data_IF_646446739448
#
_entry.id   IF_646446739448
#
_cell.length_a   1.000
_cell.length_b   1.000
_cell.length_c   1.000
_cell.angle_alpha   90.00
_cell.angle_beta   90.00
_cell.angle_gamma   90.00
#
_symmetry.space_group_name_H-M   'P 1'
#
loop_
_entity.id
_entity.type
_entity.pdbx_description
1 polymer ?
#
# COMPACT_ATOMS: atom_id res chain seq x y z
N UNK A 1 12.26 4.19 -14.46
CA UNK A 1 12.29 3.18 -13.21
C UNK A 1 11.44 3.87 -12.13
N UNK A 2 10.20 3.07 -11.91
CA UNK A 2 9.96 3.31 -10.42
C UNK A 2 11.16 3.12 -9.05
N UNK A 3 11.19 4.32 -8.38
CA UNK A 3 12.15 3.75 -7.06
C UNK A 3 11.79 3.68 -6.19
N UNK A 4 10.69 2.66 -5.61
CA UNK A 4 9.91 2.51 -4.41
C UNK A 4 10.95 2.41 -3.22
N UNK A 5 9.95 2.82 -2.21
CA UNK A 5 10.53 3.24 -0.78
C UNK A 5 9.76 1.84 -0.18
N UNK A 6 10.89 1.10 0.55
CA UNK A 6 10.26 -0.07 1.58
C UNK A 6 9.95 -0.01 2.64
N UNK A 7 10.50 1.36 3.18
CA UNK A 7 10.34 1.93 4.55
C UNK A 7 9.11 2.08 5.34
N UNK A 8 8.38 2.33 4.00
CA UNK A 8 6.82 2.32 4.76
C UNK A 8 6.04 0.80 4.94
N UNK A 9 7.11 0.13 4.36
CA UNK A 9 5.97 -1.23 4.83
C UNK A 9 6.80 -2.22 6.02
N UNK A 10 6.06 -3.00 6.72
CA UNK A 10 6.69 -3.30 7.60
C UNK A 10 6.66 -5.21 7.07
N UNK A 11 7.34 -5.69 8.24
CA UNK A 11 7.83 -6.79 8.22
C UNK A 11 6.66 -8.07 7.33
N UNK A 12 5.59 -8.32 7.44
CA UNK A 12 4.39 -8.54 6.99
C UNK A 12 4.44 -7.81 5.70
N UNK A 13 4.13 -6.98 5.54
CA UNK A 13 4.17 -5.95 4.14
C UNK A 13 4.73 -6.45 3.18
N UNK A 14 5.98 -6.46 3.78
CA UNK A 14 7.52 -6.84 2.51
C UNK A 14 7.23 -8.89 2.24
N UNK A 15 6.54 -9.46 3.39
CA UNK A 15 6.10 -10.69 3.47
C UNK A 15 5.70 -11.02 1.79
N UNK A 16 4.23 -10.80 2.23
CA UNK A 16 3.02 -10.47 0.91
C UNK A 16 3.34 -9.97 -0.12
N UNK A 17 4.57 -8.39 -0.47
CA UNK A 17 4.79 -8.08 -1.80
C UNK A 17 5.81 -9.24 -2.31
N UNK A 18 6.53 -9.91 -1.20
CA UNK A 18 7.73 -10.66 -1.78
C UNK A 18 6.99 -12.04 -2.29
N UNK A 19 5.84 -12.80 -1.73
CA UNK A 19 5.27 -14.25 -2.32
C UNK A 19 4.51 -13.42 -3.24
N UNK A 20 3.98 -12.24 -3.77
CA UNK A 20 3.05 -12.47 -4.81
C UNK A 20 4.37 -12.05 -6.11
N UNK A 21 4.98 -11.40 -5.55
CA UNK A 21 6.15 -11.32 -6.97
C UNK A 21 6.98 -12.38 -7.30
N UNK A 22 7.60 -13.12 -6.47
CA UNK A 22 8.17 -14.69 -6.30
C UNK A 22 6.49 -15.59 -7.50
N UNK A 23 5.11 -15.43 -6.73
CA UNK A 23 4.77 -16.47 -7.26
C UNK A 23 4.38 -16.28 -8.48
N UNK A 24 4.64 -15.09 -8.89
CA UNK A 24 4.18 -14.21 -10.61
C UNK A 24 5.40 -14.67 -11.09
N UNK A 25 6.51 -14.57 -11.35
CA UNK A 25 8.11 -14.14 -11.05
C UNK A 25 8.64 -15.65 -11.80
N UNK A 26 8.25 -16.73 -10.84
CA UNK A 26 8.80 -18.40 -11.02
C UNK A 26 7.26 -19.14 -11.05
N UNK A 27 5.89 -18.28 -11.67
CA UNK A 27 5.08 -19.25 -11.25
C UNK A 27 4.94 -21.04 -10.81
N UNK A 28 4.66 -19.79 -9.40
CA UNK A 28 4.82 -21.22 -8.23
C UNK A 28 4.01 -20.43 -7.17
N UNK A 29 2.56 -21.29 -6.85
CA UNK A 29 1.77 -20.76 -5.80
C UNK A 29 2.95 -21.37 -4.29
N UNK A 30 3.59 -19.95 -3.63
CA UNK A 30 3.74 -19.63 -2.28
C UNK A 30 2.99 -19.31 -1.45
N UNK A 31 2.54 -20.40 -0.07
CA UNK A 31 2.33 -20.39 0.39
C UNK A 31 2.94 -19.74 1.89
N UNK A 32 2.19 -18.53 2.51
CA UNK A 32 2.66 -17.81 3.75
C UNK A 32 1.99 -18.34 4.86
N UNK A 33 2.46 -18.42 5.55
CA UNK A 33 2.37 -18.64 7.46
C UNK A 33 2.18 -17.54 8.32
N UNK A 34 1.44 -18.10 9.80
CA UNK A 34 0.65 -16.84 10.43
C UNK A 34 2.10 -16.85 11.48
N UNK A 35 2.45 -15.03 11.47
CA UNK A 35 3.20 -14.96 12.55
C UNK A 35 3.57 -15.64 13.64
N UNK A 36 4.71 -16.36 14.03
CA UNK A 36 5.18 -16.94 15.47
C UNK A 36 5.78 -18.15 15.17
N UNK A 37 5.45 -19.46 15.39
CA UNK A 37 6.36 -20.38 15.71
C UNK A 37 6.85 -20.94 14.33
N UNK A 38 7.22 -20.23 13.19
CA UNK A 38 7.57 -20.58 11.72
C UNK A 38 8.89 -21.21 11.54
N UNK A 39 10.07 -21.07 12.55
CA UNK A 39 11.14 -22.06 12.21
C UNK A 39 12.05 -21.03 11.61
N UNK A 40 11.03 -19.66 10.90
CA UNK A 40 12.60 -19.15 10.02
C UNK A 40 11.83 -19.07 8.41
N UNK A 41 10.56 -19.81 8.67
CA UNK A 41 9.54 -19.87 7.11
C UNK A 41 8.94 -19.08 7.33
N UNK A 42 9.46 -17.85 6.29
CA UNK A 42 8.37 -16.87 5.67
C UNK A 42 7.32 -17.41 4.58
N UNK A 43 7.80 -17.73 3.52
CA UNK A 43 7.17 -18.48 2.16
C UNK A 43 7.70 -19.79 2.74
N UNK A 44 6.68 -20.56 1.95
CA UNK A 44 7.15 -22.19 1.23
C UNK A 44 6.67 -22.23 0.15
N UNK A 45 6.84 -23.39 -0.92
CA UNK A 45 6.36 -23.93 -1.77
C UNK A 45 6.53 -25.36 -1.22
N UNK A 46 5.74 -26.18 -1.43
CA UNK A 46 5.65 -27.85 -1.05
C UNK A 46 5.18 -28.86 -2.71
N UNK A 47 6.07 -29.43 -2.64
CA UNK A 47 5.55 -30.78 -3.72
C UNK A 47 4.66 -31.81 -3.27
N UNK A 48 4.13 -33.15 -3.74
CA UNK A 48 3.71 -34.46 -3.45
C UNK A 48 5.14 -34.93 -2.48
N UNK A 49 6.38 -34.53 -2.92
CA UNK A 49 7.29 -35.63 -2.31
C UNK A 49 7.73 -34.47 -1.44
N UNK A 50 8.14 -33.18 -1.17
CA UNK A 50 8.54 -32.74 0.06
C UNK A 50 7.72 -31.23 0.07
N UNK A 51 7.68 -31.31 1.75
CA UNK A 51 6.76 -30.24 2.11
C UNK A 51 7.72 -28.89 2.01
N UNK A 52 9.24 -28.87 1.99
CA UNK A 52 10.06 -27.94 1.73
C UNK A 52 10.69 -27.66 0.71
N UNK A 53 9.69 -27.74 -0.24
CA UNK A 53 11.14 -28.10 -2.04
C UNK A 53 11.56 -27.26 -2.06
N UNK A 54 10.76 -25.80 -1.87
CA UNK A 54 11.80 -23.98 -1.56
C UNK A 54 11.32 -23.42 -0.68
N UNK A 55 12.10 -23.23 0.12
CA UNK A 55 11.86 -22.50 1.61
C UNK A 55 12.55 -20.92 0.75
N UNK A 56 11.18 -19.56 1.75
CA UNK A 56 11.85 -18.29 1.40
C UNK A 56 12.32 -18.00 3.13
N UNK A 57 12.71 -17.15 2.97
CA UNK A 57 13.43 -16.00 3.66
C UNK A 57 13.46 -15.00 3.48
N UNK A 58 12.45 -13.86 3.85
CA UNK A 58 12.00 -12.46 4.09
C UNK A 58 12.20 -11.77 5.36
N UNK A 59 13.30 -10.31 5.00
CA UNK A 59 14.34 -10.02 5.87
C UNK A 59 14.09 -8.22 5.88
N UNK A 60 13.11 -7.89 6.53
CA UNK A 60 13.02 -6.15 6.70
C UNK A 60 14.00 -5.73 7.70
N UNK A 61 14.98 -4.76 6.78
CA UNK A 61 16.19 -3.98 7.39
C UNK A 61 15.94 -2.97 6.96
N UNK A 62 15.47 -2.05 7.77
CA UNK A 62 15.72 -0.17 8.13
C UNK A 62 16.49 0.41 8.85
N UNK A 63 17.20 -0.33 9.63
CA UNK A 63 18.03 0.56 10.45
C UNK A 63 19.41 0.10 10.78
N UNK A 64 19.50 -1.20 10.75
CA UNK A 64 20.81 -1.85 11.20
C UNK A 64 22.00 -2.21 10.00
N UNK A 65 21.57 -2.28 9.02
CA UNK A 65 22.37 -2.12 8.04
C UNK A 65 22.97 -3.32 7.50
N UNK A 66 23.78 -3.56 6.64
CA UNK A 66 24.11 -4.97 5.81
C UNK A 66 25.02 -5.57 6.75
N UNK A 67 25.42 -5.49 7.21
CA UNK A 67 26.63 -5.42 8.46
C UNK A 67 26.08 -6.86 9.04
N UNK A 68 25.11 -6.12 9.99
CA UNK A 68 24.51 -7.10 11.15
C UNK A 68 23.39 -7.59 10.19
N UNK A 69 22.89 -7.50 9.28
CA UNK A 69 22.01 -8.63 8.48
C UNK A 69 22.72 -9.85 7.83
N UNK A 70 23.80 -9.71 7.37
CA UNK A 70 25.26 -10.92 7.19
C UNK A 70 25.81 -11.64 8.42
N UNK A 71 25.86 -10.91 9.70
CA UNK A 71 26.14 -11.30 10.72
C UNK A 71 24.97 -12.19 11.70
N UNK A 72 23.45 -11.47 11.29
CA UNK A 72 22.42 -12.34 11.70
C UNK A 72 22.26 -13.62 11.01
N UNK A 73 22.40 -13.98 9.78
CA UNK A 73 22.46 -14.75 8.57
C UNK A 73 23.07 -15.81 8.93
N UNK A 74 24.56 -15.60 9.53
CA UNK A 74 25.64 -16.58 9.88
C UNK A 74 25.23 -17.04 11.12
N UNK A 75 24.76 -16.19 12.15
CA UNK A 75 24.55 -16.73 13.37
C UNK A 75 23.50 -17.51 13.55
N UNK A 76 22.10 -17.12 13.29
CA UNK A 76 21.06 -17.37 13.37
C UNK A 76 20.35 -18.31 12.79
N UNK A 77 20.34 -17.96 11.57
CA UNK A 77 19.66 -18.03 10.64
C UNK A 77 20.31 -19.62 9.61
N UNK A 78 21.63 -19.41 9.09
CA UNK A 78 21.73 -20.73 8.89
C UNK A 78 21.50 -22.65 9.68
N UNK A 79 21.60 -21.88 10.60
CA UNK A 79 21.37 -23.50 11.80
C UNK A 79 19.67 -23.82 11.37
N UNK A 80 18.62 -22.84 11.16
CA UNK A 80 17.58 -23.05 10.93
C UNK A 80 17.08 -23.98 9.55
N UNK A 81 17.94 -23.09 8.39
CA UNK A 81 18.06 -23.49 7.16
C UNK A 81 19.03 -24.91 7.02
N UNK A 82 19.60 -25.18 7.48
CA UNK A 82 20.33 -26.60 7.75
C UNK A 82 19.59 -27.77 8.78
N UNK A 83 18.74 -26.93 9.06
CA UNK A 83 18.11 -27.95 9.82
C UNK A 83 16.80 -28.42 9.00
N UNK A 84 16.37 -27.30 8.03
CA UNK A 84 15.10 -27.99 7.36
C UNK A 84 15.55 -28.59 5.79
N UNK A 85 17.05 -28.32 5.77
CA UNK A 85 17.63 -28.79 4.56
C UNK A 85 16.06 -28.74 3.20
N UNK A 86 16.01 -27.53 2.77
CA UNK A 86 15.46 -27.24 1.91
C UNK A 86 16.36 -27.75 0.33
N UNK A 87 15.43 -27.81 -0.62
CA UNK A 87 16.04 -28.37 -1.64
C UNK A 87 16.68 -26.90 -2.71
N UNK A 88 15.57 -26.15 -2.34
CA UNK A 88 16.09 -24.54 -2.93
C UNK A 88 15.89 -23.30 -1.60
N UNK A 89 16.54 -22.91 -1.53
CA UNK A 89 16.51 -21.93 -0.22
C UNK A 89 16.56 -20.41 -0.98
N UNK A 90 15.68 -19.35 -1.18
CA UNK A 90 15.81 -18.03 -1.75
C UNK A 90 15.94 -17.09 -0.60
N UNK A 91 16.61 -15.89 -0.47
CA UNK A 91 17.09 -15.42 0.49
C UNK A 91 16.10 -13.78 -0.24
N UNK A 92 15.60 -13.18 0.72
CA UNK A 92 15.10 -11.37 0.14
C UNK A 92 15.15 -10.32 1.19
N UNK A 93 15.31 -9.26 0.73
CA UNK A 93 15.66 -8.30 1.67
C UNK A 93 15.12 -6.86 0.79
N UNK A 94 14.94 -6.31 1.77
CA UNK A 94 14.43 -4.77 1.25
C UNK A 94 16.00 -3.64 1.57
N UNK A 95 16.60 -4.57 1.67
CA UNK A 95 18.20 -3.80 1.47
C UNK A 95 18.70 -3.96 0.00
N UNK A 96 19.31 -2.75 -0.43
CA UNK A 96 19.85 -2.57 -1.44
C UNK A 96 21.15 -3.95 -1.47
N UNK A 97 21.39 -4.48 -2.61
CA UNK A 97 22.72 -5.64 -2.89
C UNK A 97 24.16 -5.65 -3.97
N UNK A 98 24.79 -5.39 -3.55
CA UNK A 98 26.17 -5.18 -4.36
C UNK A 98 26.27 -7.05 -4.64
N UNK A 99 26.72 -7.01 -5.75
CA UNK A 99 27.18 -8.20 -6.92
C UNK A 99 27.99 -9.13 -5.39
N UNK A 100 29.11 -8.63 -5.30
CA UNK A 100 29.85 -9.29 -3.60
C UNK A 100 28.89 -9.50 -2.55
N UNK A 101 27.85 -9.20 -1.90
CA UNK A 101 26.55 -9.01 -0.89
C UNK A 101 26.20 -10.60 -1.49
N UNK A 102 25.68 -10.64 -2.48
CA UNK A 102 24.99 -11.56 -3.07
C UNK A 102 25.87 -12.55 -3.37
N UNK A 103 27.02 -12.99 -3.76
CA UNK A 103 27.81 -14.07 -3.14
C UNK A 103 28.21 -14.26 -2.35
N UNK A 104 28.40 -13.25 -0.92
CA UNK A 104 28.90 -13.36 0.45
C UNK A 104 27.26 -14.37 0.96
N UNK A 105 26.13 -13.81 0.95
CA UNK A 105 25.13 -14.22 1.10
C UNK A 105 24.96 -15.80 0.66
N UNK A 106 25.07 -15.65 -0.40
CA UNK A 106 25.30 -17.57 -1.31
C UNK A 106 26.01 -17.92 -0.50
N UNK A 107 27.71 -17.70 -0.35
CA UNK A 107 28.69 -18.72 0.26
C UNK A 107 27.63 -19.00 2.05
N UNK A 108 27.37 -18.10 2.77
CA UNK A 108 26.95 -18.67 4.05
C UNK A 108 26.00 -19.90 3.94
N UNK A 109 24.78 -19.82 3.09
CA UNK A 109 23.65 -20.92 2.89
C UNK A 109 23.93 -21.79 1.90
N UNK A 110 25.03 -21.66 1.18
CA UNK A 110 25.68 -23.33 0.85
C UNK A 110 25.70 -24.74 1.61
N UNK A 111 24.81 -25.53 0.56
CA UNK A 111 24.22 -26.04 -0.51
C UNK A 111 23.08 -25.48 -0.76
N UNK A 112 22.38 -24.48 -0.25
CA UNK A 112 20.67 -24.43 -0.27
C UNK A 112 21.08 -23.44 -0.99
N UNK A 113 21.38 -22.15 -1.49
CA UNK A 113 21.15 -21.00 -2.16
C UNK A 113 21.67 -21.66 -3.45
N UNK A 114 21.21 -22.20 -4.57
CA UNK A 114 21.36 -22.41 -6.36
C UNK A 114 22.33 -21.49 -6.59
N UNK A 115 21.82 -20.16 -6.99
CA UNK A 115 22.01 -19.49 -7.71
C UNK A 115 22.54 -18.17 -7.05
N UNK A 116 23.03 -17.16 -6.91
CA UNK A 116 22.94 -15.71 -6.90
C UNK A 116 21.51 -15.07 -7.19
N UNK A 117 20.96 -15.30 -8.50
CA UNK A 117 19.51 -14.99 -8.59
C UNK A 117 18.28 -15.69 -7.16
N UNK A 118 18.65 -16.68 -6.77
CA UNK A 118 18.01 -16.55 -5.54
C UNK A 118 18.09 -15.51 -4.24
N UNK A 119 18.95 -14.70 -4.49
CA UNK A 119 19.12 -13.59 -3.81
C UNK A 119 19.01 -12.65 -3.89
N UNK A 120 17.47 -11.50 -3.17
CA UNK A 120 16.35 -10.86 -4.16
C UNK A 120 17.06 -9.52 -3.27
N UNK A 121 17.23 -8.85 -3.51
CA UNK A 121 17.40 -7.01 -3.06
C UNK A 121 16.94 -6.01 -3.38
N UNK A 122 16.52 -4.45 -3.05
CA UNK A 122 15.68 -3.96 -3.16
C UNK A 122 15.28 -3.52 -5.03
N UNK A 123 16.66 -3.58 -5.30
CA UNK A 123 16.73 -3.53 -6.83
C UNK A 123 16.12 -4.43 -7.97
N UNK A 124 16.26 -5.79 -6.97
CA UNK A 124 15.40 -6.90 -7.78
C UNK A 124 14.19 -6.71 -7.57
N UNK A 125 13.60 -6.41 -6.22
CA UNK A 125 12.12 -5.79 -6.04
C UNK A 125 11.42 -4.87 -6.74
N UNK A 126 11.93 -3.84 -6.99
CA UNK A 126 11.93 -2.91 -7.86
C UNK A 126 11.77 -2.83 -9.59
N UNK A 127 12.64 -4.04 -9.68
CA UNK A 127 12.47 -4.12 -11.06
C UNK A 127 11.20 -5.11 -11.61
N UNK A 128 11.11 -5.96 -10.44
CA UNK A 128 9.49 -6.82 -10.42
C UNK A 128 8.36 -6.09 -10.61
N UNK A 129 8.65 -4.94 -9.81
CA UNK A 129 7.08 -4.29 -9.61
C UNK A 129 7.00 -3.08 -10.89
N UNK A 130 8.21 -3.25 -11.75
CA UNK A 130 7.74 -2.22 -13.13
C UNK A 130 7.56 -3.26 -13.89
N UNK A 131 7.86 -4.44 -13.97
CA UNK A 131 7.60 -5.85 -14.81
C UNK A 131 6.33 -6.08 -14.43
N UNK A 132 5.52 -6.02 -13.21
CA UNK A 132 4.29 -6.65 -13.01
C UNK A 132 3.34 -5.24 -12.32
N UNK A 133 2.85 -4.27 -12.88
CA UNK A 133 1.59 -3.65 -12.46
C UNK A 133 0.99 -3.96 -11.63
N UNK A 134 0.03 -4.95 -12.35
CA UNK A 134 -1.10 -5.42 -11.13
C UNK A 134 -0.49 -6.30 -9.50
N UNK A 135 0.78 -6.04 -9.47
CA UNK A 135 0.87 -6.43 -8.00
C UNK A 135 1.26 -4.86 -7.22
N UNK A 136 1.67 -4.24 -7.97
CA UNK A 136 2.05 -3.02 -7.72
C UNK A 136 0.95 -2.33 -7.06
N UNK A 137 -0.61 -2.66 -7.54
CA UNK A 137 -1.79 -2.19 -7.61
C UNK A 137 -2.10 -2.57 -6.32
N UNK A 138 -2.19 -4.21 -6.36
CA UNK A 138 -2.82 -4.51 -4.74
C UNK A 138 -1.66 -4.07 -3.50
N UNK A 139 -0.50 -3.61 -4.14
CA UNK A 139 -0.01 -3.13 -2.36
C UNK A 139 0.28 -1.59 -2.41
N UNK A 140 -1.16 -1.37 -1.77
CA UNK A 140 -1.44 -0.13 -2.00
C UNK A 140 -0.76 1.11 -1.29
N UNK A 141 0.01 0.10 0.18
CA UNK A 141 0.99 1.45 0.97
C UNK A 141 1.84 1.88 0.05
N UNK A 142 2.92 0.70 -0.63
CA UNK A 142 3.94 1.02 -1.48
C UNK A 142 3.54 1.91 -2.80
N UNK A 143 2.47 1.81 -3.32
CA UNK A 143 2.02 2.52 -4.15
C UNK A 143 2.19 4.36 -3.47
N UNK A 144 1.29 3.86 -2.78
CA UNK A 144 0.85 5.69 -1.99
C UNK A 144 2.21 6.12 -1.51
N UNK A 145 2.63 5.38 -0.98
CA UNK A 145 4.02 5.93 -0.06
C UNK A 145 5.43 6.40 -1.36
N UNK A 146 5.01 6.20 -2.45
CA UNK A 146 6.08 6.86 -3.58
C UNK A 146 6.54 8.23 -3.73
N UNK A 147 7.61 8.66 -3.63
CA UNK A 147 7.76 10.19 -3.64
C UNK A 147 6.85 10.71 -4.85
N UNK A 148 6.61 10.16 -5.93
CA UNK A 148 6.03 11.62 -7.25
C UNK A 148 3.89 10.98 -6.26
N UNK A 149 4.01 10.11 -5.70
CA UNK A 149 2.49 10.02 -5.42
C UNK A 149 2.13 11.09 -3.98
N UNK A 150 3.23 11.13 -3.22
CA UNK A 150 3.52 11.74 -2.15
C UNK A 150 3.25 13.27 -2.17
N UNK A 151 4.27 13.58 -3.52
CA UNK A 151 4.22 15.28 -4.13
C UNK A 151 3.01 15.07 -4.86
N UNK A 152 2.13 14.29 -5.23
CA UNK A 152 0.74 14.93 -6.14
C UNK A 152 0.03 14.66 -4.76
N UNK A 153 -0.11 14.39 -3.59
CA UNK A 153 -0.96 14.39 -3.04
C UNK A 153 -0.91 15.53 -2.05
N UNK A 154 0.38 15.76 -1.28
CA UNK A 154 0.47 17.10 -0.83
C UNK A 154 -0.04 18.03 -1.55
N UNK A 155 0.13 18.64 -2.79
CA UNK A 155 -0.31 19.18 -3.83
C UNK A 155 -1.26 19.70 -3.65
N UNK A 156 -2.11 18.55 -4.17
CA UNK A 156 -3.78 18.52 -4.59
C UNK A 156 -4.64 18.61 -3.10
N UNK A 157 -4.00 17.92 -1.78
CA UNK A 157 -4.35 18.08 -0.49
C UNK A 157 -4.46 19.54 0.66
N UNK A 158 -2.81 20.27 -0.22
CA UNK A 158 -2.61 21.51 1.22
C UNK A 158 -2.27 22.44 0.47
N UNK A 159 -2.25 23.42 0.02
CA UNK A 159 -1.56 24.67 -0.18
C UNK A 159 -0.77 25.26 1.15
N UNK A 160 0.28 24.89 1.12
CA UNK A 160 1.38 25.85 2.19
C UNK A 160 2.37 25.48 3.07
N UNK A 161 1.92 24.32 3.36
CA UNK A 161 2.91 23.15 4.58
C UNK A 161 3.51 22.18 4.48
N UNK A 162 4.52 21.92 2.99
CA UNK A 162 4.46 20.29 3.03
C UNK A 162 5.50 19.76 3.44
N UNK A 163 6.41 19.77 3.87
CA UNK A 163 7.15 19.06 4.66
C UNK A 163 6.39 18.30 5.81
N UNK A 164 5.78 19.09 6.96
CA UNK A 164 5.06 18.36 8.52
C UNK A 164 3.77 17.40 7.61
N UNK A 165 3.37 17.75 6.42
CA UNK A 165 2.11 16.90 6.22
C UNK A 165 2.43 15.86 5.42
N UNK A 166 3.61 15.94 4.64
CA UNK A 166 4.48 14.96 3.94
C UNK A 166 4.77 13.56 4.94
N UNK A 167 5.22 14.03 6.21
CA UNK A 167 5.84 13.16 7.35
C UNK A 167 4.27 12.17 8.32
N UNK A 168 3.36 13.23 8.17
CA UNK A 168 2.09 12.93 8.65
C UNK A 168 1.89 11.88 7.87
N UNK A 169 1.09 12.12 6.51
CA UNK A 169 1.34 11.04 5.84
C UNK A 169 1.91 10.02 5.79
N UNK A 170 3.09 10.15 5.58
CA UNK A 170 4.08 8.78 5.24
C UNK A 170 3.51 8.03 6.85
N UNK A 171 3.76 8.68 7.87
CA UNK A 171 3.29 7.91 9.46
C UNK A 171 1.69 7.53 9.67
N UNK A 172 0.79 7.47 8.85
CA UNK A 172 -0.24 7.41 8.35
C UNK A 172 -0.66 6.05 8.23
N UNK A 173 0.07 5.89 6.75
CA UNK A 173 0.45 5.19 5.48
C UNK A 173 1.11 4.15 6.10
N UNK A 174 2.02 4.19 6.56
CA UNK A 174 2.33 3.19 7.10
C UNK A 174 2.80 2.26 8.71
N UNK A 175 1.48 3.15 9.28
CA UNK A 175 0.42 2.42 10.46
C UNK A 175 -0.43 1.90 9.98
N UNK A 176 -1.17 2.03 8.91
CA UNK A 176 -2.03 1.25 8.37
C UNK A 176 -2.35 0.25 8.38
N UNK A 177 -3.26 -1.02 8.72
CA UNK A 177 -3.54 -2.29 8.44
C UNK A 177 -4.62 -2.24 7.37
N UNK A 178 -4.65 -2.42 5.96
CA UNK A 178 -5.67 -2.50 5.51
C UNK A 178 -6.39 -4.10 5.76
N UNK A 179 -7.89 -3.62 6.27
CA UNK A 179 -8.88 -5.13 6.44
C UNK A 179 -10.22 -5.52 5.85
N UNK A 180 -10.82 -6.16 5.78
CA UNK A 180 -11.92 -6.09 5.28
C UNK A 180 -13.29 -5.09 4.85
N UNK A 181 -13.09 -4.01 6.01
CA UNK A 181 -13.67 -2.53 6.19
C UNK A 181 -13.47 -1.87 5.17
N UNK A 182 -11.73 -1.46 4.91
CA UNK A 182 -11.43 -0.77 4.11
C UNK A 182 -11.38 -1.61 2.53
N UNK A 183 -11.68 -2.32 1.87
CA UNK A 183 -11.65 -2.84 0.69
C UNK A 183 -13.49 -2.82 0.35
N UNK A 184 -14.07 -2.72 1.30
CA UNK A 184 -15.61 -2.45 1.53
C UNK A 184 -15.91 -1.15 1.07
N UNK A 185 -15.17 -0.14 2.20
CA UNK A 185 -15.36 0.76 1.60
C UNK A 185 -14.74 1.85 0.06
N UNK A 186 -13.42 1.25 -0.10
CA UNK A 186 -13.05 1.40 -1.70
C UNK A 186 -14.14 0.82 -2.27
N UNK A 187 -14.80 -0.47 -2.45
CA UNK A 187 -15.69 -0.69 -3.30
C UNK A 187 -16.75 0.20 -3.39
N UNK A 188 -17.73 0.44 -2.24
CA UNK A 188 -18.61 1.60 -2.18
C UNK A 188 -18.79 2.70 -2.55
N UNK A 189 -16.81 3.26 -2.19
CA UNK A 189 -16.80 4.78 -2.76
C UNK A 189 -16.72 4.97 -3.98
N UNK A 190 -16.65 3.71 -4.96
CA UNK A 190 -16.45 3.41 -6.42
C UNK A 190 -17.99 3.34 -7.00
N UNK A 191 -18.71 2.67 -6.42
CA UNK A 191 -19.48 2.37 -6.63
C UNK A 191 -21.03 3.74 -6.34
N UNK A 192 -20.82 4.17 -5.69
CA UNK A 192 -21.82 5.24 -5.12
C UNK A 192 -21.38 6.40 -5.38
N UNK A 193 -20.51 6.97 -5.52
CA UNK A 193 -19.29 7.91 -5.33
C UNK A 193 -19.75 8.89 -4.23
N UNK A 194 -19.58 8.30 -3.18
CA UNK A 194 -19.98 8.85 -1.81
C UNK A 194 -20.20 7.63 -0.36
N UNK A 195 -19.39 7.66 0.49
CA UNK A 195 -19.17 7.17 2.04
C UNK A 195 -20.03 7.44 2.90
N UNK A 196 -20.49 7.14 4.08
CA UNK A 196 -20.41 8.03 5.20
C UNK A 196 -19.81 6.58 6.20
N UNK A 197 -18.77 6.85 6.79
CA UNK A 197 -18.22 6.18 7.93
C UNK A 197 -18.57 6.59 9.29
N UNK A 198 -19.46 5.57 9.90
CA UNK A 198 -19.62 5.34 11.02
C UNK A 198 -18.93 4.39 12.34
N UNK A 199 -19.35 4.56 13.24
CA UNK A 199 -18.34 3.64 14.23
C UNK A 199 -18.92 4.19 15.47
N UNK A 200 -18.13 3.74 16.65
CA UNK A 200 -17.78 4.48 18.16
C UNK A 200 -16.17 4.63 18.09
N UNK A 201 -16.15 5.75 19.08
CA UNK A 201 -15.19 6.80 18.99
C UNK A 201 -13.49 5.99 19.25
N UNK A 202 -12.48 6.57 18.70
CA UNK A 202 -11.22 5.45 18.62
C UNK A 202 -11.63 4.55 17.53
N UNK A 203 -12.31 3.47 16.73
CA UNK A 203 -11.91 2.59 15.73
C UNK A 203 -11.11 2.74 14.54
N UNK A 204 -10.87 4.10 14.34
CA UNK A 204 -9.89 4.33 13.53
C UNK A 204 -10.67 5.10 12.08
N UNK A 205 -12.02 5.41 12.33
CA UNK A 205 -12.89 6.00 11.50
C UNK A 205 -12.04 7.32 10.60
N UNK A 206 -10.79 8.31 11.19
CA UNK A 206 -10.76 8.95 10.64
C UNK A 206 -9.08 8.91 10.13
N UNK A 207 -8.81 8.26 10.33
CA UNK A 207 -7.75 6.87 9.90
C UNK A 207 -8.06 6.28 8.08
N UNK A 208 -8.99 5.43 8.33
CA UNK A 208 -9.38 4.84 7.17
C UNK A 208 -10.01 6.05 6.01
N UNK A 209 -10.95 7.37 6.47
CA UNK A 209 -11.03 8.44 5.92
C UNK A 209 -9.93 8.89 5.08
N UNK A 210 -8.69 9.23 6.36
CA UNK A 210 -8.33 9.55 5.49
C UNK A 210 -7.23 8.69 4.36
N UNK A 211 -6.87 7.72 4.72
CA UNK A 211 -6.17 6.81 3.53
C UNK A 211 -6.92 7.32 2.40
N UNK A 212 -8.43 6.68 2.60
CA UNK A 212 -9.06 7.22 1.55
C UNK A 212 -8.86 8.33 0.59
N UNK A 213 -8.91 9.20 0.82
CA UNK A 213 -8.89 10.24 0.40
C UNK A 213 -7.29 10.69 -0.24
N UNK A 214 -6.30 9.88 0.82
CA UNK A 214 -4.90 10.31 0.00
C UNK A 214 -4.93 9.35 -1.49
N UNK A 215 -6.18 8.25 -1.33
CA UNK A 215 -5.97 7.64 -2.78
C UNK A 215 -6.17 8.10 -3.43
N UNK A 216 -7.52 9.21 -3.46
CA UNK A 216 -8.12 10.22 -4.25
C UNK A 216 -7.37 10.67 -4.92
N UNK A 217 -6.02 11.55 -4.00
CA UNK A 217 -5.46 12.39 -4.33
C UNK A 217 -4.56 12.05 -5.02
N UNK A 218 -4.15 11.02 -4.96
CA UNK A 218 -3.23 10.08 -6.09
C UNK A 218 -3.39 9.70 -7.06
N UNK A 219 -4.51 9.95 -7.37
CA UNK A 219 -5.52 9.57 -8.94
C UNK A 219 -6.00 11.09 -8.95
N UNK A 220 -5.53 12.19 -8.87
CA UNK A 220 -5.67 13.50 -9.38
C UNK A 220 -6.76 14.49 -8.75
N UNK A 221 -7.53 13.67 -7.93
CA UNK A 221 -8.64 14.61 -7.69
C UNK A 221 -7.89 15.90 -6.66
N UNK A 222 -8.74 16.59 -6.19
CA UNK A 222 -8.35 18.13 -5.04
C UNK A 222 -9.61 17.77 -4.39
N UNK A 223 -8.89 17.99 -2.96
CA UNK A 223 -9.69 18.23 -1.63
C UNK A 223 -9.81 19.31 -1.19
N UNK A 224 -11.46 19.06 -1.21
CA UNK A 224 -12.02 20.10 -0.61
C UNK A 224 -12.77 19.86 0.43
N UNK A 225 -12.15 20.17 1.67
CA UNK A 225 -12.74 20.03 3.14
C UNK A 225 -13.77 20.77 3.54
N UNK A 226 -14.41 20.71 3.78
CA UNK A 226 -16.41 21.41 4.05
C UNK A 226 -16.71 21.22 5.31
N UNK A 227 -17.73 22.00 6.14
CA UNK A 227 -18.09 21.66 7.34
C UNK A 227 -19.42 21.70 7.33
N UNK A 228 -20.14 22.37 6.29
CA UNK A 228 -21.45 22.83 5.85
C UNK A 228 -21.53 22.46 4.30
N UNK A 229 -23.03 21.70 3.78
CA UNK A 229 -22.88 20.93 2.68
C UNK A 229 -23.16 22.32 1.87
N UNK A 230 -23.35 23.56 2.06
CA UNK A 230 -23.61 24.86 1.11
C UNK A 230 -21.90 24.90 0.90
N UNK A 231 -21.11 24.80 1.54
CA UNK A 231 -20.07 24.95 1.43
C UNK A 231 -19.24 24.11 0.04
N UNK A 232 -19.76 22.87 0.07
CA UNK A 232 -19.46 22.16 -0.91
C UNK A 232 -20.35 22.54 -2.01
N UNK A 233 -21.69 22.90 -2.24
CA UNK A 233 -22.01 23.15 -3.37
C UNK A 233 -21.78 24.43 -3.86
N UNK A 234 -21.24 25.65 -3.19
CA UNK A 234 -20.26 26.50 -3.31
C UNK A 234 -18.81 26.24 -4.49
N UNK A 235 -18.25 25.17 -3.57
CA UNK A 235 -17.08 25.00 -4.44
C UNK A 235 -16.89 23.76 -5.23
N UNK A 236 -18.27 23.05 -5.55
CA UNK A 236 -18.59 22.44 -6.74
C UNK A 236 -17.99 22.80 -7.85
N UNK A 237 -17.19 22.00 -8.79
CA UNK A 237 -16.63 22.68 -9.77
C UNK A 237 -17.28 21.70 -11.37
N UNK A 238 -18.17 21.56 -12.08
CA UNK A 238 -18.25 20.80 -13.04
C UNK A 238 -16.89 20.18 -14.30
N UNK A 239 -16.87 19.03 -14.26
CA UNK A 239 -15.75 18.59 -15.25
C UNK A 239 -14.47 18.22 -14.33
N UNK A 240 -14.11 18.68 -13.00
CA UNK A 240 -13.39 18.60 -11.69
C UNK A 240 -13.59 17.63 -11.17
N UNK A 241 -12.56 16.95 -10.90
CA UNK A 241 -11.89 15.55 -9.95
C UNK A 241 -11.65 16.31 -8.65
N UNK A 242 -12.94 16.37 -8.03
CA UNK A 242 -12.96 16.41 -6.31
C UNK A 242 -12.81 15.91 -5.00
N UNK A 243 -13.01 15.77 -4.50
CA UNK A 243 -12.98 14.86 -3.27
C UNK A 243 -13.48 15.85 -2.09
N UNK A 244 -15.29 15.66 -1.23
CA UNK A 244 -15.22 16.81 -0.34
C UNK A 244 -15.48 15.63 0.84
N UNK A 245 -14.32 16.41 1.73
CA UNK A 245 -14.63 15.48 2.80
C UNK A 245 -15.12 16.13 4.13
N UNK A 246 -16.02 15.85 4.54
CA UNK A 246 -16.86 15.85 6.02
C UNK A 246 -15.86 15.59 7.04
N UNK A 247 -15.98 16.43 8.15
CA UNK A 247 -15.08 15.42 9.24
C UNK A 247 -16.55 15.96 10.41
N UNK A 248 -16.56 15.01 11.29
CA UNK A 248 -17.55 15.21 12.45
C UNK A 248 -19.26 15.88 12.04
N UNK A 249 -19.66 15.23 10.91
CA UNK A 249 -20.63 15.52 9.89
C UNK A 249 -21.92 15.25 10.63
N UNK A 250 -22.02 14.47 11.49
CA UNK A 250 -22.99 13.96 12.66
C UNK A 250 -23.14 15.32 14.06
N UNK A 251 -22.02 14.82 14.36
CA UNK A 251 -22.15 16.70 15.53
C UNK A 251 -22.71 17.65 15.25
N UNK A 252 -22.33 18.33 14.32
CA UNK A 252 -22.94 19.61 13.60
C UNK A 252 -24.51 19.62 13.45
N UNK A 253 -24.88 18.33 12.78
CA UNK A 253 -26.32 18.33 13.13
C UNK A 253 -27.23 18.12 13.75
N UNK A 254 -26.52 17.43 14.98
CA UNK A 254 -27.51 17.20 16.44
C UNK A 254 -27.16 18.31 17.32
N UNK A 255 -26.99 19.77 16.88
CA UNK A 255 -26.53 20.78 17.17
C UNK A 255 -28.03 21.49 17.40
N UNK A 256 -28.75 21.30 16.07
CA UNK A 256 -29.74 22.15 15.52
C UNK A 256 -30.56 21.09 14.95
N UNK A 257 -31.64 20.85 15.96
CA UNK A 257 -32.28 20.00 15.76
C UNK A 257 -33.94 20.39 14.90
N UNK A 258 -33.55 21.97 14.37
CA UNK A 258 -34.87 22.65 14.16
C UNK A 258 -34.42 23.13 12.51
N UNK A 259 -32.30 22.62 12.26
CA UNK A 259 -32.49 22.86 11.08
C UNK A 259 -32.12 22.09 9.84
N UNK A 260 -31.98 20.92 10.73
CA UNK A 260 -31.80 19.74 10.39
C UNK A 260 -32.12 18.55 8.86
N UNK A 261 -33.94 19.43 8.87
CA UNK A 261 -34.72 18.59 7.51
C UNK A 261 -34.40 19.70 6.45
N UNK A 262 -33.73 20.37 6.43
CA UNK A 262 -33.59 21.29 5.18
C UNK A 262 -31.95 20.82 4.69
N UNK A 263 -31.23 20.26 6.12
CA UNK A 263 -29.41 20.10 6.01
C UNK A 263 -29.81 18.72 5.13
N UNK A 264 -30.76 17.52 5.49
CA UNK A 264 -30.88 15.91 5.00
C UNK A 264 -31.35 16.28 3.56
N UNK A 265 -31.96 17.18 2.97
CA UNK A 265 -32.37 17.11 1.88
C UNK A 265 -31.30 17.92 0.70
N UNK A 266 -30.70 18.93 1.55
CA UNK A 266 -29.83 19.31 0.71
C UNK A 266 -28.53 18.48 0.50
N UNK A 267 -28.09 17.19 1.89
CA UNK A 267 -26.96 16.81 0.90
C UNK A 267 -27.58 15.24 0.17
N UNK A 268 -28.78 15.04 0.14
CA UNK A 268 -29.21 14.08 -0.91
C UNK A 268 -29.66 14.85 -2.05
N UNK A 269 -29.70 16.02 -2.27
CA UNK A 269 -29.91 16.70 -3.67
C UNK A 269 -28.37 16.67 -3.93
N UNK A 270 -27.12 17.20 -3.31
CA UNK A 270 -26.06 16.85 -4.07
C UNK A 270 -25.43 16.02 -3.92
N UNK A 271 -25.36 14.90 -3.24
CA UNK A 271 -25.18 13.47 -3.83
C UNK A 271 -25.76 12.83 -4.95
N UNK A 272 -27.03 13.67 -5.19
CA UNK A 272 -27.43 12.67 -6.54
C UNK A 272 -26.81 13.41 -7.38
N UNK A 273 -26.65 14.82 -7.36
CA UNK A 273 -25.98 15.56 -8.13
C UNK A 273 -24.87 15.18 -8.52
N UNK A 274 -23.83 14.98 -7.15
CA UNK A 274 -22.64 14.42 -7.97
C UNK A 274 -22.35 12.76 -8.84
N UNK A 275 -23.51 12.35 -8.41
CA UNK A 275 -23.80 11.19 -8.75
C UNK A 275 -24.12 10.73 -10.10
N UNK A 276 -25.04 11.52 -10.92
CA UNK A 276 -25.35 11.94 -12.07
C UNK A 276 -24.44 12.57 -13.23
N UNK A 277 -23.57 13.31 -12.61
CA UNK A 277 -21.96 13.72 -13.57
C UNK A 277 -21.19 12.77 -13.55
N UNK A 278 -21.32 11.24 -13.24
CA UNK A 278 -20.38 10.36 -13.46
C UNK A 278 -20.22 9.41 -14.82
N UNK A 279 -21.45 9.74 -15.20
CA UNK A 279 -22.05 8.86 -16.34
C UNK A 279 -21.71 9.28 -17.70
N UNK A 280 -20.75 10.25 -17.75
CA UNK A 280 -20.15 10.74 -19.20
C UNK A 280 -18.78 11.30 -19.05
N UNK A 281 -17.91 10.97 -18.19
CA UNK A 281 -16.56 10.80 -17.93
C UNK A 281 -15.91 9.71 -19.20
N UNK A 282 -15.96 10.28 -20.22
CA UNK A 282 -14.72 9.28 -20.93
C UNK A 282 -13.33 8.81 -20.61
N UNK A 283 -13.15 7.92 -20.51
CA UNK A 283 -11.88 7.32 -20.20
C UNK A 283 -10.91 7.16 -20.85
N UNK A 284 -11.43 8.08 -22.38
CA UNK A 284 -10.21 8.56 -23.30
C UNK A 284 -9.37 9.70 -23.07
N UNK A 285 -10.29 10.54 -22.43
CA UNK A 285 -9.92 11.97 -22.44
C UNK A 285 -9.00 12.40 -21.97
N UNK A 286 -8.01 11.32 -21.16
CA UNK A 286 -6.33 11.35 -20.83
C UNK A 286 -5.05 11.46 -21.42
N UNK A 287 -5.22 11.23 -22.79
CA UNK A 287 -4.08 11.30 -23.05
C UNK A 287 -4.20 11.81 -24.54
N UNK A 288 -3.46 13.24 -24.51
CA UNK A 288 -3.12 14.42 -25.21
C UNK A 288 -1.61 14.24 -25.20
N UNK A 289 -0.98 13.20 -26.39
CA UNK A 289 0.48 12.76 -26.99
C UNK A 289 1.06 14.51 -27.11
N UNK A 290 2.49 14.64 -26.58
CA UNK A 290 2.60 15.55 -26.43
C UNK A 290 3.59 16.05 -27.47
N UNK A 291 3.28 15.54 -28.64
CA UNK A 291 4.26 15.86 -30.39
C UNK A 291 2.93 16.68 -30.91
N UNK A 292 3.23 18.25 -30.72
CA UNK A 292 2.91 18.62 -32.11
C UNK A 292 3.86 20.25 -31.26
#
# INVERSE_FOLDING_TARGET
MANYDFSTLNDRDLEELTRDLLSRHLQLNFQSFKAGRDKGIDLRYSTVKDDNDIVVQVKHYLSSGLSALKSELKNKEFDKVNTLKPRRYIFCTSLPLSPQDKTDIKDIFAPYILSVSDIIGKDDLNKWLGDYPEIQERHFKLWLSSIEIIKKIVKNGVKGRSEFYREKILKEIALYVPNKTHIEAVNSLNINHFLLITGAPGIGKSTLANILTYQLLAEDFELVYVREITEAEEAFLQGKRQVFYFDDFLGAITLDLYSSRNADSAIVNFIERISGYNGDIDPSAGHTDPSV
#
